data_IF_197144106535
#
_entry.id   IF_197144106535
#
_cell.length_a   1.000
_cell.length_b   1.000
_cell.length_c   1.000
_cell.angle_alpha   90.00
_cell.angle_beta   90.00
_cell.angle_gamma   90.00
#
_symmetry.space_group_name_H-M   'P 1'
#
loop_
_entity.id
_entity.type
_entity.pdbx_description
1 polymer ?
#
# COMPACT_ATOMS: atom_id res chain seq x y z
N UNK A 1 27.25 -11.09 -22.85
CA UNK A 1 26.89 -9.81 -23.55
C UNK A 1 26.87 -8.91 -22.70
N UNK A 2 27.64 -8.06 -21.73
CA UNK A 2 27.82 -6.88 -20.89
C UNK A 2 27.14 -5.97 -21.35
N UNK A 3 25.97 -5.77 -21.02
CA UNK A 3 25.08 -3.79 -21.28
C UNK A 3 26.23 -2.90 -20.87
N UNK A 4 26.25 -2.15 -21.20
CA UNK A 4 26.79 -0.60 -21.37
C UNK A 4 25.95 0.50 -19.99
N UNK A 5 26.52 0.64 -19.15
CA UNK A 5 26.46 1.64 -18.15
C UNK A 5 25.24 2.62 -18.24
N UNK A 6 25.06 3.30 -19.58
CA UNK A 6 24.34 3.82 -19.60
C UNK A 6 22.73 3.27 -19.93
N UNK A 7 22.85 1.97 -20.62
CA UNK A 7 21.63 0.73 -20.92
C UNK A 7 20.88 0.68 -20.08
N UNK A 8 21.91 0.04 -18.20
CA UNK A 8 21.20 -0.20 -17.25
C UNK A 8 20.69 1.12 -16.71
N UNK A 9 20.99 2.54 -16.71
CA UNK A 9 20.53 3.25 -16.25
C UNK A 9 19.29 3.70 -17.01
N UNK A 10 18.84 3.85 -18.24
CA UNK A 10 17.86 3.38 -18.82
C UNK A 10 16.70 2.78 -18.63
N UNK A 11 17.33 1.15 -17.82
CA UNK A 11 16.34 0.16 -17.28
C UNK A 11 15.73 0.01 -15.88
N UNK A 12 16.06 1.25 -14.85
CA UNK A 12 15.68 1.51 -13.95
C UNK A 12 14.53 2.45 -13.88
N UNK A 13 14.07 3.30 -14.94
CA UNK A 13 12.97 3.57 -14.82
C UNK A 13 11.82 3.01 -15.60
N UNK A 14 11.88 1.96 -16.00
CA UNK A 14 11.19 1.15 -16.50
C UNK A 14 10.01 0.32 -15.63
N UNK A 15 8.80 0.11 -15.14
CA UNK A 15 8.18 -0.34 -14.19
C UNK A 15 8.14 -1.88 -14.22
N UNK A 16 8.64 -2.60 -13.03
CA UNK A 16 8.38 -3.73 -13.25
C UNK A 16 7.86 -4.78 -14.19
N UNK A 17 6.31 -3.87 -14.21
CA UNK A 17 5.41 -4.87 -15.27
C UNK A 17 5.89 -4.95 -16.35
N UNK A 18 6.86 -4.18 -17.21
CA UNK A 18 6.59 -4.40 -18.38
C UNK A 18 7.95 -5.33 -18.75
N UNK A 19 8.44 -5.28 -17.65
CA UNK A 19 10.41 -6.33 -17.57
C UNK A 19 9.65 -7.82 -17.32
N UNK A 20 8.70 -8.09 -16.37
CA UNK A 20 8.45 -9.63 -16.54
C UNK A 20 8.04 -10.72 -17.30
N UNK A 21 8.37 -11.47 -17.26
CA UNK A 21 8.88 -13.22 -18.48
C UNK A 21 7.29 -13.40 -17.94
N UNK A 22 6.69 -13.36 -16.68
CA UNK A 22 5.50 -14.32 -16.12
C UNK A 22 4.49 -12.78 -16.31
N UNK A 23 3.76 -12.72 -17.01
CA UNK A 23 2.97 -11.26 -17.00
C UNK A 23 1.72 -12.04 -16.58
N UNK A 24 1.52 -11.05 -15.43
CA UNK A 24 -0.31 -11.15 -14.47
C UNK A 24 -1.36 -11.16 -15.97
N UNK A 25 -2.24 -12.06 -15.90
CA UNK A 25 -3.63 -12.08 -16.47
C UNK A 25 -4.16 -10.71 -16.57
N UNK A 26 -4.59 -10.10 -14.91
CA UNK A 26 -5.09 -9.04 -15.01
C UNK A 26 -4.07 -7.68 -14.78
N UNK A 27 -3.84 -6.28 -15.14
CA UNK A 27 -3.06 -5.88 -15.17
C UNK A 27 -3.55 -5.18 -13.69
N UNK A 28 -2.73 -5.21 -12.74
CA UNK A 28 -2.56 -4.28 -11.62
C UNK A 28 -1.85 -2.90 -11.38
N UNK A 29 -1.88 -1.40 -11.33
CA UNK A 29 -3.47 -1.07 -10.99
C UNK A 29 -4.54 -1.22 -11.87
N UNK A 30 -6.28 -1.45 -11.65
CA UNK A 30 -6.81 -0.70 -13.02
C UNK A 30 -7.29 0.42 -13.09
N UNK A 31 -7.53 0.84 -14.37
CA UNK A 31 -7.68 2.37 -14.60
C UNK A 31 -8.75 2.91 -13.80
N UNK A 32 -8.30 3.75 -12.81
CA UNK A 32 -10.26 4.00 -11.54
C UNK A 32 -11.13 4.98 -12.83
N UNK A 33 -10.11 5.66 -13.98
CA UNK A 33 -11.25 6.69 -14.50
C UNK A 33 -12.00 6.26 -15.55
N UNK A 34 -12.10 4.88 -15.57
CA UNK A 34 -13.04 4.13 -16.53
C UNK A 34 -14.18 3.48 -15.77
N UNK A 35 -14.16 3.89 -14.60
CA UNK A 35 -15.08 3.06 -13.23
C UNK A 35 -16.62 3.73 -13.24
N UNK A 36 -17.64 3.60 -13.44
CA UNK A 36 -18.69 4.45 -12.31
C UNK A 36 -18.20 4.49 -11.27
N UNK A 37 -18.91 5.73 -10.71
CA UNK A 37 -18.49 6.41 -9.87
C UNK A 37 -18.48 5.74 -8.69
N UNK A 38 -20.10 4.94 -8.50
CA UNK A 38 -20.67 4.12 -7.44
C UNK A 38 -19.31 2.89 -7.16
N UNK A 39 -18.82 2.25 -8.30
CA UNK A 39 -17.65 1.33 -8.36
C UNK A 39 -16.21 2.09 -7.21
N UNK A 40 -16.18 3.10 -7.85
CA UNK A 40 -15.53 3.92 -7.23
C UNK A 40 -15.00 3.89 -5.88
N UNK A 41 -16.60 4.42 -5.08
CA UNK A 41 -17.11 4.65 -3.99
C UNK A 41 -16.83 3.24 -2.79
N UNK A 42 -17.33 2.32 -3.75
CA UNK A 42 -17.18 1.03 -3.24
C UNK A 42 -15.09 0.15 -2.79
N UNK A 43 -14.55 0.68 -3.96
CA UNK A 43 -13.41 0.26 -3.58
C UNK A 43 -12.63 1.41 -2.82
N UNK A 44 -13.07 2.51 -2.82
CA UNK A 44 -12.35 3.57 -1.81
C UNK A 44 -13.06 3.14 -0.04
N UNK A 45 -13.65 2.68 0.15
CA UNK A 45 -14.57 2.46 1.03
C UNK A 45 -13.69 1.49 1.47
N UNK A 46 -13.42 0.21 0.42
CA UNK A 46 -12.74 -1.19 1.05
C UNK A 46 -11.32 -1.05 1.54
N UNK A 47 -10.99 0.27 0.37
CA UNK A 47 -9.28 0.18 0.64
C UNK A 47 -9.18 0.92 2.14
N UNK A 48 -9.94 2.06 2.45
CA UNK A 48 -10.28 2.66 3.70
C UNK A 48 -9.86 1.73 5.07
N UNK A 49 -11.25 0.13 4.71
CA UNK A 49 -11.21 -0.49 5.80
C UNK A 49 -9.55 -1.10 5.66
N UNK A 50 -9.86 -1.84 4.96
CA UNK A 50 -8.16 -2.45 4.90
C UNK A 50 -6.80 -1.57 5.09
N UNK A 51 -6.77 -0.53 5.47
CA UNK A 51 -5.58 0.42 5.68
C UNK A 51 -6.08 0.56 7.12
N UNK A 52 -6.99 0.90 7.35
CA UNK A 52 -7.15 1.20 9.15
C UNK A 52 -6.80 -0.17 9.97
N UNK A 53 -7.41 -1.58 8.65
CA UNK A 53 -6.57 -2.79 9.64
C UNK A 53 -5.52 -2.62 10.02
N UNK A 54 -4.93 -2.64 8.51
CA UNK A 54 -3.69 -2.83 8.42
C UNK A 54 -2.60 -2.15 9.45
N UNK A 55 -2.97 -0.95 10.08
CA UNK A 55 -2.35 0.00 10.50
C UNK A 55 -2.79 0.04 12.22
N UNK A 56 -4.21 -0.96 12.50
CA UNK A 56 -4.56 -1.01 14.20
C UNK A 56 -3.24 -1.86 14.69
N UNK A 57 -3.12 -0.95 15.81
CA UNK A 57 -2.24 -2.23 16.84
C UNK A 57 -2.78 -2.19 18.15
N UNK A 58 -3.80 -2.80 18.07
CA UNK A 58 -4.91 -3.24 19.71
C UNK A 58 -4.16 -3.29 20.59
N UNK A 59 -3.11 -3.86 20.79
CA UNK A 59 -2.14 -4.13 22.07
C UNK A 59 -1.37 -3.33 22.97
N UNK A 60 -0.68 -2.78 21.72
CA UNK A 60 0.32 -1.30 22.07
C UNK A 60 -0.62 -0.17 22.51
N UNK A 61 -1.76 0.38 21.50
CA UNK A 61 -2.68 1.52 21.93
C UNK A 61 -3.11 0.75 23.30
N UNK A 62 -3.60 -0.85 23.98
CA UNK A 62 -3.48 -0.91 24.92
C UNK A 62 -2.59 -0.57 26.15
N UNK A 63 -1.55 -0.67 25.97
CA UNK A 63 -0.50 -0.41 26.72
C UNK A 63 -0.21 0.98 26.95
N UNK A 64 0.28 1.67 26.02
CA UNK A 64 0.02 2.97 25.99
C UNK A 64 -0.97 3.23 26.96
N UNK A 65 -2.88 3.30 26.29
CA UNK A 65 -3.55 3.77 27.39
C UNK A 65 -3.51 3.60 28.94
N UNK A 66 -2.76 2.48 29.37
CA UNK A 66 -2.64 1.99 30.64
C UNK A 66 -1.42 2.39 31.92
N UNK A 67 -0.61 2.76 30.79
CA UNK A 67 0.57 3.83 31.32
C UNK A 67 0.00 5.56 31.19
N UNK A 68 -0.92 5.53 30.26
CA UNK A 68 -1.49 7.45 30.46
C UNK A 68 -2.76 7.41 31.53
N UNK A 69 -3.03 6.32 32.23
CA UNK A 69 -3.97 6.25 33.40
C UNK A 69 -3.14 6.02 34.46
N UNK A 70 -2.34 5.53 34.35
CA UNK A 70 -1.16 5.33 35.83
C UNK A 70 -0.49 6.23 35.75
N UNK A 71 0.09 7.46 34.88
CA UNK A 71 0.53 8.59 35.06
C UNK A 71 -0.41 9.81 35.62
N UNK A 72 -1.38 9.50 35.66
CA UNK A 72 -2.89 10.04 36.31
C UNK A 72 -2.63 10.01 37.20
N UNK A 73 -3.20 8.87 37.77
CA UNK A 73 -3.75 8.77 39.22
C UNK A 73 -2.38 8.28 40.10
N UNK A 74 -1.03 7.77 39.56
CA UNK A 74 0.07 7.85 40.33
C UNK A 74 0.92 9.45 40.40
N UNK A 75 0.66 9.99 39.59
CA UNK A 75 1.27 11.77 40.09
C UNK A 75 0.53 12.41 40.47
#
# INVERSE_FOLDING_TARGET
MYRTLALRKAAENVPYIYTNPFRAKRHWPPDFSKFSQKQQFRFERTYKRRTKLKWARPKWVKGVKLVQMASITCG
#
